data_IF_386825456116
#
_entry.id   IF_386825456116
#
_cell.length_a   1.000
_cell.length_b   1.000
_cell.length_c   1.000
_cell.angle_alpha   90.00
_cell.angle_beta   90.00
_cell.angle_gamma   90.00
#
_symmetry.space_group_name_H-M   'P 1'
#
loop_
_entity.id
_entity.type
_entity.pdbx_description
1 polymer ?
#
# COMPACT_ATOMS: atom_id res chain seq x y z
N UNK A 1 -1.25 -3.21 0.37
CA UNK A 1 -0.33 -2.53 0.53
C UNK A 1 -0.48 -0.89 0.96
N UNK A 2 -0.56 -0.06 -0.35
CA UNK A 2 -1.27 1.24 0.02
C UNK A 2 -2.15 1.46 0.99
N UNK A 3 -2.36 2.38 1.97
CA UNK A 3 -3.26 2.66 3.02
C UNK A 3 -3.64 1.55 3.63
N UNK A 4 -3.42 -0.02 3.61
CA UNK A 4 -3.24 -0.97 4.43
C UNK A 4 -2.06 -1.59 5.26
N UNK A 5 -1.31 -1.88 4.50
CA UNK A 5 0.23 -2.08 5.67
C UNK A 5 0.78 -1.46 5.73
N UNK A 6 1.20 -0.01 4.50
CA UNK A 6 1.69 1.32 4.72
C UNK A 6 0.60 2.34 4.89
N UNK A 7 0.76 3.15 5.53
CA UNK A 7 -0.48 4.21 5.80
C UNK A 7 -0.81 5.18 5.28
N UNK A 8 0.32 5.17 4.38
CA UNK A 8 0.55 6.53 3.00
C UNK A 8 0.35 5.65 1.74
N UNK A 9 0.22 6.30 1.05
CA UNK A 9 0.64 5.81 -0.85
C UNK A 9 1.70 6.48 -1.03
N UNK A 10 2.06 5.04 -1.19
CA UNK A 10 3.61 4.61 -2.03
C UNK A 10 3.82 5.85 -3.23
N UNK A 11 3.00 6.07 -3.98
CA UNK A 11 3.32 6.99 -5.26
C UNK A 11 3.43 8.32 -4.63
N UNK A 12 2.88 8.68 -3.60
CA UNK A 12 2.61 10.01 -2.78
C UNK A 12 4.25 10.09 -2.02
N UNK A 13 4.31 8.54 -1.49
CA UNK A 13 6.31 8.91 -0.95
C UNK A 13 7.45 9.26 -2.09
N UNK A 14 6.98 8.41 -3.41
CA UNK A 14 7.91 8.71 -4.36
C UNK A 14 8.20 9.66 -4.73
N UNK A 15 6.59 10.89 -4.82
CA UNK A 15 6.66 11.79 -5.35
C UNK A 15 7.22 13.07 -4.81
N UNK A 16 7.34 13.08 -3.02
CA UNK A 16 7.79 13.46 -2.25
C UNK A 16 9.41 13.64 -2.67
N UNK A 17 9.72 11.97 -2.48
CA UNK A 17 11.54 11.78 -2.11
C UNK A 17 11.80 12.50 -3.87
N UNK A 18 10.80 12.53 -5.14
CA UNK A 18 11.67 13.06 -5.56
C UNK A 18 12.13 14.33 -6.32
N UNK A 19 11.08 15.19 -5.23
CA UNK A 19 11.17 16.93 -5.05
C UNK A 19 11.91 16.88 -4.29
N UNK A 20 12.09 16.19 -3.17
CA UNK A 20 13.10 16.67 -2.23
C UNK A 20 14.33 16.44 -2.79
N UNK A 21 15.01 15.41 -3.49
CA UNK A 21 16.19 15.04 -4.24
C UNK A 21 16.39 15.80 -5.33
N UNK A 22 15.47 16.55 -6.16
CA UNK A 22 15.24 16.97 -7.94
C UNK A 22 14.59 18.10 -7.35
N UNK A 23 14.85 19.07 -6.55
CA UNK A 23 13.57 20.29 -6.62
C UNK A 23 13.63 21.07 -8.25
N UNK A 24 15.16 21.42 -8.78
CA UNK A 24 14.64 21.61 -10.10
C UNK A 24 13.77 20.79 -11.22
N UNK A 25 13.65 19.89 -10.66
CA UNK A 25 12.94 18.89 -11.94
C UNK A 25 11.77 18.23 -12.28
N UNK A 26 10.82 19.18 -10.86
CA UNK A 26 9.38 19.44 -10.54
C UNK A 26 8.74 19.13 -11.98
N UNK A 27 8.76 19.64 -13.08
CA UNK A 27 8.32 20.05 -14.11
C UNK A 27 8.12 18.40 -15.04
N UNK A 28 9.22 17.51 -14.78
CA UNK A 28 9.41 16.13 -15.11
C UNK A 28 7.91 15.36 -14.80
N UNK A 29 6.99 15.63 -13.67
CA UNK A 29 6.10 15.25 -12.73
C UNK A 29 4.90 15.46 -13.74
N UNK A 30 5.07 16.60 -14.36
CA UNK A 30 3.87 17.06 -14.79
C UNK A 30 3.64 16.34 -16.07
N UNK A 31 5.50 16.20 -17.20
CA UNK A 31 5.01 15.62 -18.18
C UNK A 31 5.33 13.80 -18.18
N UNK A 32 5.29 13.17 -17.34
CA UNK A 32 5.25 11.97 -16.71
C UNK A 32 3.51 11.65 -16.46
N UNK A 33 3.40 12.40 -15.65
CA UNK A 33 1.44 12.28 -15.74
C UNK A 33 1.11 12.46 -17.42
N UNK A 34 1.31 13.55 -17.82
CA UNK A 34 0.44 13.18 -19.20
C UNK A 34 0.44 12.44 -20.06
N UNK A 35 1.77 11.73 -19.60
CA UNK A 35 2.05 10.10 -20.53
C UNK A 35 1.18 8.95 -19.67
N UNK A 36 0.32 9.45 -18.53
CA UNK A 36 -0.35 8.56 -17.87
C UNK A 36 -0.11 8.39 -16.35
N UNK A 37 -1.14 7.71 -15.45
CA UNK A 37 -0.75 7.66 -14.51
C UNK A 37 0.18 6.11 -13.90
N UNK A 38 0.41 5.33 -14.93
CA UNK A 38 1.14 4.10 -15.02
C UNK A 38 2.77 4.31 -15.26
N UNK A 39 2.86 5.45 -16.16
CA UNK A 39 4.37 6.16 -16.94
C UNK A 39 4.84 6.85 -15.53
N UNK A 40 3.99 7.61 -14.88
CA UNK A 40 4.47 8.48 -13.80
C UNK A 40 5.31 7.57 -12.29
N UNK A 41 4.35 6.45 -12.56
CA UNK A 41 4.73 4.90 -11.50
C UNK A 41 5.99 4.81 -11.59
N UNK A 42 6.36 4.04 -12.87
CA UNK A 42 7.25 3.52 -13.16
C UNK A 42 8.41 4.40 -13.11
N UNK A 43 8.44 5.91 -13.62
CA UNK A 43 9.62 6.99 -13.58
C UNK A 43 10.12 6.93 -12.54
N UNK A 44 9.03 7.21 -11.53
CA UNK A 44 9.44 7.60 -9.93
C UNK A 44 10.10 6.14 -9.64
N UNK A 45 9.94 4.98 -9.89
CA UNK A 45 10.33 4.12 -9.21
C UNK A 45 11.70 3.24 -10.09
N UNK A 46 11.85 3.99 -11.22
CA UNK A 46 13.43 4.32 -11.33
C UNK A 46 14.02 5.04 -11.14
N UNK A 47 13.77 6.25 -10.79
CA UNK A 47 14.94 7.62 -10.65
C UNK A 47 14.72 7.33 -8.72
N UNK A 48 13.41 7.29 -7.61
CA UNK A 48 13.83 7.14 -6.99
C UNK A 48 12.86 5.97 -6.01
N UNK A 49 13.07 5.61 -5.05
CA UNK A 49 12.58 4.24 -4.49
C UNK A 49 12.81 4.83 -2.78
N UNK A 50 11.44 4.74 -1.92
CA UNK A 50 11.55 5.01 -0.90
C UNK A 50 11.85 3.67 0.02
N UNK A 51 12.57 4.54 0.87
CA UNK A 51 13.18 3.07 1.74
C UNK A 51 12.33 1.89 2.23
N UNK A 52 11.80 1.08 2.42
CA UNK A 52 11.33 0.23 3.43
C UNK A 52 11.27 0.45 4.47
N UNK A 53 12.78 0.54 4.94
CA UNK A 53 13.01 0.67 6.43
C UNK A 53 12.52 2.17 7.61
N UNK A 54 11.93 3.14 6.29
CA UNK A 54 11.43 4.67 6.96
C UNK A 54 9.91 4.72 6.31
N UNK A 55 8.92 3.26 5.95
CA UNK A 55 7.75 3.69 5.46
C UNK A 55 6.65 3.55 7.06
N UNK A 56 5.93 4.18 7.05
CA UNK A 56 4.93 4.33 7.98
C UNK A 56 4.18 3.06 8.26
N UNK A 57 4.31 1.96 8.59
CA UNK A 57 3.91 0.91 8.71
C UNK A 57 2.75 0.83 9.96
N UNK A 58 1.33 0.29 9.34
CA UNK A 58 0.57 0.12 10.60
C UNK A 58 0.89 -0.99 11.34
N UNK A 59 1.25 -0.66 12.50
CA UNK A 59 2.23 -1.21 13.35
C UNK A 59 0.75 -2.49 14.64
N UNK A 60 -0.02 -2.35 14.68
CA UNK A 60 -1.36 -3.04 14.74
C UNK A 60 -1.97 -4.56 13.89
N UNK A 61 -1.81 -4.30 12.69
CA UNK A 61 -1.73 -5.30 11.11
C UNK A 61 -0.31 -6.20 11.41
N UNK A 62 0.55 -5.56 11.54
CA UNK A 62 2.17 -6.29 11.19
C UNK A 62 2.41 -7.09 12.16
N UNK A 63 1.83 -6.97 13.57
CA UNK A 63 1.64 -7.30 14.72
C UNK A 63 1.01 -8.83 14.84
N UNK A 64 -0.57 -8.50 14.23
CA UNK A 64 -1.30 -9.20 13.97
C UNK A 64 -0.61 -10.64 12.50
N UNK A 65 -0.05 -9.49 11.48
CA UNK A 65 0.26 -11.00 10.72
C UNK A 65 1.19 -11.73 11.35
N UNK A 66 2.02 -11.13 12.06
CA UNK A 66 3.36 -12.04 13.17
C UNK A 66 2.59 -12.79 13.55
N UNK A 67 1.20 -12.50 14.36
CA UNK A 67 0.83 -13.82 15.21
C UNK A 67 0.60 -14.76 14.41
N UNK A 68 -0.24 -14.49 13.17
CA UNK A 68 -0.49 -15.21 12.47
C UNK A 68 0.19 -16.09 11.41
N UNK A 69 1.23 -15.30 11.07
CA UNK A 69 2.44 -16.54 10.94
C UNK A 69 2.66 -17.38 12.28
N UNK A 70 2.92 -17.22 13.06
CA UNK A 70 3.53 -18.19 14.37
C UNK A 70 2.04 -19.43 14.59
N UNK A 71 0.77 -18.65 14.17
CA UNK A 71 0.05 -19.70 14.38
C UNK A 71 -0.02 -20.40 12.87
N UNK A 72 0.84 -20.48 11.94
CA UNK A 72 1.09 -21.55 10.85
C UNK A 72 0.79 -20.87 9.62
N UNK A 73 -0.10 -19.83 9.44
CA UNK A 73 -0.51 -19.16 8.37
C UNK A 73 0.71 -18.97 7.18
N UNK A 74 0.29 -18.98 6.28
CA UNK A 74 0.96 -18.97 4.91
C UNK A 74 0.69 -16.97 4.48
N UNK A 75 1.65 -16.65 4.90
CA UNK A 75 1.59 -15.12 4.32
C UNK A 75 1.65 -14.32 2.90
N UNK A 76 0.74 -13.85 2.40
CA UNK A 76 1.17 -13.22 0.24
C UNK A 76 1.07 -11.86 0.86
N UNK A 77 1.70 -11.20 0.12
CA UNK A 77 1.82 -9.59 -0.13
C UNK A 77 0.87 -9.78 -1.02
N UNK A 78 -0.23 -9.61 -1.69
CA UNK A 78 -0.67 -9.06 -2.91
C UNK A 78 -1.08 -7.74 -3.36
N UNK A 79 -0.36 -6.76 -4.30
CA UNK A 79 -0.47 -5.56 -4.71
C UNK A 79 -0.56 -4.95 -5.70
N UNK A 80 -1.25 -4.02 -6.50
CA UNK A 80 -1.19 -3.46 -7.74
C UNK A 80 0.25 -2.17 -7.53
N UNK A 81 1.11 -2.29 -6.62
CA UNK A 81 2.42 -1.65 -6.94
C UNK A 81 3.55 -2.39 -7.62
N UNK A 82 4.71 -1.18 -8.09
CA UNK A 82 5.34 -2.25 -8.59
C UNK A 82 6.36 -3.57 -7.51
N UNK A 83 6.43 -4.38 -8.48
CA UNK A 83 7.06 -5.43 -7.86
C UNK A 83 8.42 -4.91 -7.17
N UNK A 84 9.30 -5.10 -7.25
CA UNK A 84 10.63 -4.66 -6.94
C UNK A 84 10.61 -3.51 -5.24
N UNK A 85 9.14 -3.14 -5.57
CA UNK A 85 9.23 -2.07 -4.15
C UNK A 85 8.32 -3.05 -3.38
N UNK A 86 7.25 -3.85 -4.04
CA UNK A 86 6.92 -4.41 -2.78
C UNK A 86 7.80 -5.70 -2.48
N UNK A 87 8.67 -6.00 -3.00
CA UNK A 87 9.69 -7.33 -2.84
C UNK A 87 10.48 -6.22 -1.30
N UNK A 88 11.31 -5.34 -1.61
CA UNK A 88 11.66 -4.72 -0.91
C UNK A 88 10.77 -4.36 0.97
N UNK A 89 9.97 -4.00 0.77
CA UNK A 89 8.70 -4.28 1.35
C UNK A 89 8.78 -5.02 2.22
N UNK A 90 8.32 -6.30 1.57
CA UNK A 90 7.94 -8.03 2.40
C UNK A 90 9.74 -8.86 2.76
N UNK A 91 10.70 -8.79 2.00
CA UNK A 91 12.59 -8.39 2.94
C UNK A 91 12.65 -7.57 3.86
N UNK A 92 11.89 -6.58 4.12
CA UNK A 92 12.28 -5.26 5.33
C UNK A 92 11.44 -5.69 6.30
N UNK A 93 10.42 -6.25 6.28
CA UNK A 93 9.33 -7.32 7.22
C UNK A 93 9.41 -8.52 7.47
N UNK A 94 9.83 -8.85 6.58
CA UNK A 94 9.92 -10.28 6.65
C UNK A 94 9.12 -11.04 7.65
N UNK A 95 7.91 -10.90 7.14
CA UNK A 95 6.70 -11.69 7.55
C UNK A 95 5.73 -12.26 6.24
N UNK A 96 6.29 -11.96 4.89
CA UNK A 96 5.55 -12.80 4.10
C UNK A 96 6.41 -13.49 3.74
N UNK A 97 5.23 -14.75 3.08
CA UNK A 97 6.11 -15.96 2.18
C UNK A 97 6.44 -15.65 0.75
N UNK A 98 5.30 -15.11 0.58
CA UNK A 98 5.46 -14.84 -1.24
C UNK A 98 4.66 -13.33 -1.75
N UNK A 99 5.09 -12.79 -2.34
CA UNK A 99 4.99 -11.38 -3.56
C UNK A 99 4.05 -12.21 -4.36
N UNK A 100 2.84 -11.16 -4.30
CA UNK A 100 2.40 -11.35 -5.74
C UNK A 100 1.97 -9.30 -6.00
N UNK A 101 3.10 -9.46 -6.91
CA UNK A 101 2.95 -7.85 -7.86
C UNK A 101 2.67 -7.14 -8.89
N UNK A 102 2.99 -6.22 -9.47
CA UNK A 102 2.14 -6.05 -10.74
C UNK A 102 3.77 -5.85 -11.49
N UNK A 103 3.79 -7.06 -12.70
CA UNK A 103 4.71 -7.07 -13.60
C UNK A 103 3.98 -6.32 -15.10
N UNK A 104 3.80 -7.45 -15.89
CA UNK A 104 3.35 -6.79 -16.88
C UNK A 104 1.92 -6.74 -17.21
N UNK A 105 1.21 -7.04 -16.43
CA UNK A 105 -0.40 -7.10 -16.02
C UNK A 105 -0.52 -6.58 -14.31
N UNK A 106 -0.98 -5.15 -14.74
CA UNK A 106 -1.89 -4.49 -13.73
C UNK A 106 -2.59 -5.33 -12.89
N UNK A 107 -2.03 -5.60 -11.57
CA UNK A 107 -2.90 -7.06 -10.59
C UNK A 107 -3.94 -5.22 -9.92
N UNK A 108 -5.08 -4.91 -10.78
CA UNK A 108 -5.87 -4.01 -10.07
C UNK A 108 -7.07 -4.76 -9.69
N UNK A 109 -8.12 -4.45 -8.87
CA UNK A 109 -9.47 -5.25 -8.18
C UNK A 109 -9.40 -6.73 -8.69
N UNK A 110 -9.63 -6.62 -9.99
CA UNK A 110 -10.03 -7.84 -11.08
C UNK A 110 -9.43 -8.44 -10.93
N UNK A 111 -8.15 -8.73 -12.04
CA UNK A 111 -7.32 -9.16 -12.00
C UNK A 111 -6.66 -9.66 -10.47
N UNK A 112 -6.57 -9.30 -9.80
CA UNK A 112 -6.35 -9.66 -8.20
C UNK A 112 -7.30 -10.89 -7.65
N UNK A 113 -8.17 -10.53 -7.72
CA UNK A 113 -9.06 -11.42 -7.57
C UNK A 113 -8.90 -12.88 -8.34
N UNK A 114 -8.80 -12.62 -10.03
CA UNK A 114 -8.70 -13.94 -11.16
C UNK A 114 -7.32 -14.45 -10.13
N UNK A 115 -6.24 -14.06 -9.86
CA UNK A 115 -4.82 -14.65 -9.46
C UNK A 115 -5.08 -14.94 -7.95
N UNK A 116 -6.12 -14.61 -7.17
CA UNK A 116 -5.67 -15.48 -5.99
C UNK A 116 -7.13 -16.55 -6.12
N UNK A 117 -8.37 -16.36 -6.18
CA UNK A 117 -9.07 -17.35 -6.83
C UNK A 117 -8.32 -18.57 -7.47
N UNK A 118 -7.49 -18.17 -8.55
CA UNK A 118 -6.67 -19.36 -9.35
C UNK A 118 -5.36 -20.28 -8.15
N UNK A 119 -5.22 -19.59 -7.74
CA UNK A 119 -4.02 -20.30 -6.54
C UNK A 119 -4.56 -20.72 -5.29
N UNK A 120 -5.65 -19.88 -5.04
CA UNK A 120 -6.12 -20.48 -3.72
C UNK A 120 -7.50 -21.28 -3.65
N UNK A 121 -8.24 -20.96 -4.89
CA UNK A 121 -9.95 -20.95 -4.40
C UNK A 121 -10.61 -20.06 -4.55
N UNK A 122 -12.22 -20.07 -4.48
CA UNK A 122 -12.99 -19.55 -4.19
C UNK A 122 -12.99 -20.24 -2.56
N UNK A 123 -13.10 -18.98 -1.58
CA UNK A 123 -13.22 -18.58 -0.07
C UNK A 123 -12.19 -19.83 0.79
N UNK A 124 -11.00 -19.67 0.05
CA UNK A 124 -9.43 -20.38 0.14
C UNK A 124 -8.73 -19.63 0.89
N UNK A 125 -8.98 -18.22 0.78
CA UNK A 125 -8.18 -17.17 1.70
C UNK A 125 -8.64 -16.33 2.55
N UNK A 126 -7.91 -15.95 3.30
CA UNK A 126 -8.53 -14.61 3.93
C UNK A 126 -8.10 -13.04 3.30
N UNK A 127 -8.47 -12.19 3.14
CA UNK A 127 -7.86 -10.88 2.89
C UNK A 127 -7.85 -9.61 3.50
N UNK A 128 -6.95 -8.71 3.52
CA UNK A 128 -6.82 -7.13 4.24
C UNK A 128 -6.79 -6.52 3.06
N UNK A 129 -7.70 -5.11 3.24
CA UNK A 129 -7.71 -4.29 2.18
C UNK A 129 -8.34 -3.14 3.11
N UNK A 130 -8.42 -1.85 2.02
CA UNK A 130 -8.77 -0.64 2.89
C UNK A 130 -9.58 -0.13 2.10
N UNK A 131 -9.62 -0.20 0.67
CA UNK A 131 -10.87 0.21 -0.46
C UNK A 131 -11.53 0.02 -0.68
N UNK A 132 -12.83 0.63 -1.77
CA UNK A 132 -13.57 -0.03 -2.67
C UNK A 132 -12.94 -0.89 -3.57
N UNK A 133 -11.82 -1.08 -3.81
CA UNK A 133 -11.14 -1.76 -4.88
C UNK A 133 -10.81 -3.44 -4.21
N UNK A 134 -10.85 -3.11 -3.36
CA UNK A 134 -11.24 -4.44 -2.44
C UNK A 134 -11.71 -5.63 -2.41
N UNK A 135 -12.93 -4.36 -2.81
CA UNK A 135 -14.40 -5.39 -2.84
C UNK A 135 -14.27 -6.52 -3.47
N UNK A 136 -14.47 -6.23 -4.67
CA UNK A 136 -14.33 -7.55 -5.59
C UNK A 136 -12.84 -8.71 -5.24
N UNK A 137 -12.30 -8.70 -4.68
CA UNK A 137 -11.41 -9.50 -3.30
C UNK A 137 -12.01 -10.12 -2.36
N UNK A 138 -12.69 -9.26 -2.02
CA UNK A 138 -13.51 -9.78 -0.44
C UNK A 138 -14.68 -10.74 -0.87
N UNK A 139 -15.44 -10.55 -1.76
CA UNK A 139 -16.47 -11.25 -2.33
C UNK A 139 -15.93 -12.98 -2.30
N UNK A 140 -14.77 -13.03 -2.83
CA UNK A 140 -14.06 -14.76 -2.82
C UNK A 140 -12.91 -14.76 -1.88
N UNK A 141 -12.89 -14.16 -0.68
CA UNK A 141 -12.16 -14.54 0.35
C UNK A 141 -13.21 -14.65 1.81
N UNK A 142 -12.52 -15.92 2.20
CA UNK A 142 -13.26 -16.55 3.71
C UNK A 142 -13.59 -15.63 4.65
N UNK A 143 -13.04 -15.15 5.10
CA UNK A 143 -12.49 -13.62 5.70
C UNK A 143 -12.14 -12.48 5.09
N UNK A 144 -12.75 -11.49 5.50
CA UNK A 144 -12.49 -9.76 5.35
C UNK A 144 -12.03 -9.67 6.27
N UNK A 145 -11.07 -8.71 6.33
CA UNK A 145 -10.05 -7.69 7.13
C UNK A 145 -9.97 -6.64 6.97
N UNK A 146 -10.24 -5.56 7.47
CA UNK A 146 -10.51 -4.01 7.08
C UNK A 146 -9.11 -3.29 7.77
N UNK A 147 -8.35 -2.96 6.50
CA UNK A 147 -7.49 -1.97 7.72
C UNK A 147 -7.83 -0.31 7.06
N UNK A 148 -7.42 0.40 7.81
CA UNK A 148 -7.62 2.13 7.84
C UNK A 148 -8.73 2.36 6.36
N UNK A 149 -9.99 1.80 6.98
CA UNK A 149 -10.88 1.74 5.80
C UNK A 149 -11.11 3.10 5.03
N UNK A 150 -11.36 3.43 3.98
CA UNK A 150 -11.92 4.67 3.10
C UNK A 150 -13.47 4.66 3.79
N UNK A 151 -13.76 5.76 3.28
CA UNK A 151 -15.30 6.52 3.90
C UNK A 151 -16.35 5.53 2.82
N UNK A 152 -17.15 4.58 4.15
CA UNK A 152 -17.96 3.78 3.48
C UNK A 152 -17.78 2.50 3.25
N UNK A 153 -16.58 2.23 2.83
CA UNK A 153 -15.64 0.74 2.30
C UNK A 153 -16.04 -0.38 3.60
N UNK A 154 -16.18 0.16 4.75
CA UNK A 154 -16.52 -0.66 6.42
C UNK A 154 -17.61 -1.20 6.22
N UNK A 155 -19.16 -0.43 6.11
CA UNK A 155 -20.04 -0.86 5.91
C UNK A 155 -20.60 -2.08 4.37
N UNK A 156 -20.13 -1.77 3.38
CA UNK A 156 -19.60 -2.71 2.41
C UNK A 156 -19.02 -4.09 3.20
N UNK A 157 -17.67 -4.18 3.53
CA UNK A 157 -17.57 -4.81 3.98
C UNK A 157 -18.17 -5.87 4.95
N UNK A 158 -18.95 -5.38 6.18
CA UNK A 158 -19.94 -6.02 7.15
C UNK A 158 -20.55 -6.41 6.20
N UNK A 159 -21.59 -5.96 5.16
CA UNK A 159 -22.35 -6.66 4.20
C UNK A 159 -22.22 -7.84 3.35
N UNK A 160 -21.33 -8.60 3.34
CA UNK A 160 -20.41 -9.85 3.19
C UNK A 160 -20.83 -10.80 4.05
N UNK A 161 -20.80 -10.24 5.29
CA UNK A 161 -21.11 -11.29 6.61
C UNK A 161 -20.27 -11.93 6.78
N UNK A 162 -18.99 -11.48 6.69
CA UNK A 162 -17.70 -12.69 6.97
C UNK A 162 -16.52 -11.68 7.40
N UNK A 163 -16.76 -10.61 8.29
CA UNK A 163 -15.66 -9.54 8.37
C UNK A 163 -15.22 -9.92 9.55
N UNK A 164 -14.05 -10.48 9.62
CA UNK A 164 -12.97 -10.56 10.79
C UNK A 164 -12.36 -9.02 11.38
N UNK A 165 -11.20 -8.96 11.82
CA UNK A 165 -10.03 -7.86 12.67
C UNK A 165 -10.41 -6.48 11.33
N UNK A 166 -10.47 -5.85 12.05
CA UNK A 166 -10.50 -4.43 11.67
C UNK A 166 -9.49 -3.38 12.11
N UNK A 167 -8.28 -3.14 11.84
CA UNK A 167 -7.33 -2.70 11.50
C UNK A 167 -8.02 -0.88 11.72
N UNK A 168 -7.87 0.25 12.93
CA UNK A 168 -8.02 1.64 12.77
C UNK A 168 -6.69 1.84 13.45
N UNK A 169 -6.03 2.87 12.98
CA UNK A 169 -5.33 4.09 13.17
C UNK A 169 -6.30 5.21 14.04
N UNK A 170 -5.52 4.81 15.59
CA UNK A 170 -5.74 6.07 16.13
C UNK A 170 -4.65 7.36 15.71
N UNK A 171 -5.61 8.24 14.78
CA UNK A 171 -5.11 9.74 14.18
C UNK A 171 -4.98 10.22 13.09
N UNK A 172 -5.70 11.52 13.29
CA UNK A 172 -6.02 12.56 12.14
C UNK A 172 -5.22 12.41 11.12
N UNK A 173 -4.88 11.73 10.07
CA UNK A 173 -4.59 11.99 8.75
C UNK A 173 -3.25 13.16 8.57
N UNK A 174 -3.78 14.40 8.96
CA UNK A 174 -3.38 15.66 8.81
C UNK A 174 -2.37 15.43 9.61
N UNK A 175 -2.13 15.41 10.94
CA UNK A 175 -1.32 15.20 11.55
C UNK A 175 0.21 14.18 11.26
N UNK A 176 -0.16 13.12 10.84
CA UNK A 176 0.81 12.41 9.79
C UNK A 176 1.40 12.97 8.77
N UNK A 177 1.12 13.41 7.88
CA UNK A 177 1.25 14.07 7.23
C UNK A 177 2.11 15.69 7.23
N UNK A 178 1.36 16.30 7.96
CA UNK A 178 2.16 17.20 9.01
C UNK A 178 3.75 17.03 9.52
N UNK A 179 3.77 15.72 9.95
CA UNK A 179 4.98 15.02 10.31
C UNK A 179 5.67 14.52 9.04
N UNK A 180 5.14 13.70 8.58
CA UNK A 180 5.64 13.25 6.74
C UNK A 180 6.27 14.55 6.15
N UNK A 181 5.49 15.38 5.78
CA UNK A 181 6.20 17.03 5.35
C UNK A 181 7.36 17.39 6.12
N UNK A 182 7.47 17.22 7.52
CA UNK A 182 8.45 18.16 7.83
C UNK A 182 8.71 20.17 7.47
N UNK A 183 6.59 20.45 7.42
CA UNK A 183 7.23 21.64 6.73
C UNK A 183 7.72 22.58 7.73
N UNK A 184 8.26 22.63 8.60
CA UNK A 184 9.41 23.11 9.56
C UNK A 184 11.11 23.15 9.14
N UNK A 185 11.25 22.00 8.50
CA UNK A 185 12.83 22.04 8.05
C UNK A 185 12.72 22.81 6.14
N UNK A 186 11.83 22.93 5.88
CA UNK A 186 11.55 23.51 4.35
C UNK A 186 11.78 24.96 4.63
N UNK A 187 11.56 25.87 5.83
CA UNK A 187 11.42 26.93 5.94
C UNK A 187 12.94 26.83 6.32
N UNK A 188 14.17 26.18 6.97
CA UNK A 188 15.25 26.45 6.85
C UNK A 188 15.96 26.16 5.87
N UNK A 189 15.37 25.64 4.79
CA UNK A 189 16.17 25.13 3.15
C UNK A 189 15.60 26.61 2.60
N UNK A 190 14.70 27.07 2.68
CA UNK A 190 13.90 28.56 1.68
C UNK A 190 14.82 29.83 1.79
N UNK A 191 15.29 29.95 4.01
CA UNK A 191 16.26 31.15 4.06
C UNK A 191 17.77 30.92 3.90
N UNK A 192 18.30 29.76 2.94
CA UNK A 192 19.89 29.97 2.90
C UNK A 192 19.69 30.09 1.13
N UNK A 193 18.88 30.80 0.52
CA UNK A 193 19.51 31.54 -0.49
C UNK A 193 19.08 33.07 -0.54
#
# INVERSE_FOLDING_TARGET
LDGTLVHSDLLVESIFLFLKRYPLLFWRLFFWLLKGKANLKRRLAETVAPSAQTLPYNSALVSWLEEQRVAGARLVLATASDLRLADAIASHTAIFDEVLGTQERNLAAGHKREALVSLYGELGYEYVGNSAADLAVWKSASVVHVANPDRGVLARAHALGRTGQVFRQDGSYPRILKRALRLHQWTKNLLLF
#
